data_IF_935524471426
#
_entry.id   IF_935524471426
#
_cell.length_a   1.000
_cell.length_b   1.000
_cell.length_c   1.000
_cell.angle_alpha   90.00
_cell.angle_beta   90.00
_cell.angle_gamma   90.00
#
_symmetry.space_group_name_H-M   'P 1'
#
loop_
_entity.id
_entity.type
_entity.pdbx_description
1 polymer ?
#
# COMPACT_ATOMS: atom_id res chain seq x y z
N UNK A 1 6.86 -4.80 6.93
CA UNK A 1 6.80 -4.85 5.12
C UNK A 1 8.58 -4.49 5.02
N UNK A 2 8.94 -3.73 5.30
CA UNK A 2 10.41 -3.63 5.12
C UNK A 2 11.55 -5.01 5.22
N UNK A 3 11.47 -5.36 6.30
CA UNK A 3 11.60 -6.75 6.55
C UNK A 3 11.59 -7.63 5.29
N UNK A 4 10.74 -8.08 5.17
CA UNK A 4 9.95 -8.78 3.92
C UNK A 4 10.67 -8.65 2.85
N UNK A 5 11.04 -7.41 2.45
CA UNK A 5 11.56 -6.40 1.18
C UNK A 5 12.79 -6.91 1.41
N UNK A 6 13.67 -6.63 2.68
CA UNK A 6 14.85 -7.06 2.77
C UNK A 6 15.15 -8.56 2.40
N UNK A 7 14.59 -9.56 2.67
CA UNK A 7 14.84 -11.02 2.44
C UNK A 7 14.21 -11.59 0.70
N UNK A 8 13.51 -9.95 0.18
CA UNK A 8 12.92 -10.28 -0.76
C UNK A 8 14.41 -10.36 -2.57
N UNK A 9 14.87 -11.41 -2.61
CA UNK A 9 16.34 -11.31 -3.67
C UNK A 9 15.46 -12.24 -4.91
N UNK A 10 14.29 -11.78 -5.69
CA UNK A 10 13.87 -11.46 -6.63
C UNK A 10 14.81 -11.45 -7.91
N UNK A 11 14.97 -11.85 -8.79
CA UNK A 11 15.93 -11.70 -10.05
C UNK A 11 14.70 -11.75 -10.76
N UNK A 12 14.11 -10.52 -11.66
CA UNK A 12 13.60 -10.16 -12.39
C UNK A 12 14.36 -10.10 -14.01
N UNK A 13 14.05 -10.99 -15.07
CA UNK A 13 14.18 -11.03 -16.35
C UNK A 13 13.42 -9.78 -17.12
N UNK A 14 12.50 -9.58 -16.70
CA UNK A 14 11.84 -8.57 -17.50
C UNK A 14 11.30 -7.48 -16.24
N UNK A 15 12.23 -6.24 -16.82
CA UNK A 15 11.63 -4.79 -16.22
C UNK A 15 10.48 -4.18 -16.18
N UNK A 16 9.48 -4.65 -17.14
CA UNK A 16 8.28 -4.16 -17.11
C UNK A 16 6.90 -5.31 -16.30
N UNK A 17 7.74 -6.45 -16.61
CA UNK A 17 7.06 -7.12 -15.11
C UNK A 17 7.12 -6.83 -13.86
N UNK A 18 8.37 -6.87 -13.50
CA UNK A 18 8.71 -6.04 -12.15
C UNK A 18 8.24 -5.32 -11.95
N UNK A 19 8.31 -4.15 -12.60
CA UNK A 19 7.20 -2.98 -12.12
C UNK A 19 5.67 -3.23 -12.00
N UNK A 20 5.30 -3.94 -12.83
CA UNK A 20 3.71 -4.30 -12.80
C UNK A 20 3.55 -5.70 -11.44
N UNK A 21 4.51 -6.12 -11.36
CA UNK A 21 4.11 -6.89 -9.95
C UNK A 21 4.44 -6.02 -8.56
N UNK A 22 5.32 -5.18 -8.79
CA UNK A 22 5.68 -4.31 -7.60
C UNK A 22 4.35 -3.10 -7.14
N UNK A 23 3.96 -2.73 -8.35
CA UNK A 23 2.67 -2.47 -8.25
C UNK A 23 1.54 -2.85 -7.87
N UNK A 24 1.19 -4.10 -7.90
CA UNK A 24 0.14 -5.20 -7.69
C UNK A 24 0.20 -5.24 -6.01
N UNK A 25 1.61 -5.89 -5.69
CA UNK A 25 1.91 -6.07 -4.38
C UNK A 25 1.53 -5.08 -3.61
N UNK A 26 2.21 -2.88 -3.89
CA UNK A 26 1.88 -2.25 -3.55
C UNK A 26 0.46 -2.13 -3.01
N UNK A 27 -0.66 -2.10 -3.98
CA UNK A 27 -2.40 -1.90 -4.22
C UNK A 27 -2.47 -2.86 -3.18
N UNK A 28 -1.86 -4.69 -3.25
CA UNK A 28 -2.86 -5.48 -2.34
C UNK A 28 -2.02 -4.73 -0.70
N UNK A 29 -1.09 -4.43 -0.31
CA UNK A 29 -0.29 -4.05 0.78
C UNK A 29 -1.12 -2.76 1.34
N UNK A 30 -1.47 -2.18 0.61
CA UNK A 30 -2.45 -0.74 1.05
C UNK A 30 -3.63 -1.54 1.37
N UNK A 31 -4.29 -2.40 0.66
CA UNK A 31 -5.60 -2.98 0.95
C UNK A 31 -5.36 -3.39 2.00
N UNK A 32 -4.80 -4.79 2.25
CA UNK A 32 -4.48 -5.02 3.55
C UNK A 32 -4.21 -4.59 4.86
N UNK A 33 -3.68 -3.45 4.86
CA UNK A 33 -3.65 -2.32 6.01
C UNK A 33 -4.76 -1.89 6.43
N UNK A 34 -5.20 -1.43 5.58
CA UNK A 34 -6.72 -0.89 5.58
C UNK A 34 -7.34 -1.73 6.26
N UNK A 35 -7.75 -2.58 5.57
CA UNK A 35 -8.26 -3.91 6.10
C UNK A 35 -8.14 -4.32 7.74
N UNK A 36 -7.11 -4.04 8.06
CA UNK A 36 -6.52 -4.07 9.69
C UNK A 36 -6.63 -2.72 10.17
N UNK A 37 -7.32 -2.12 10.31
CA UNK A 37 -7.60 -0.48 10.69
C UNK A 37 -9.00 -0.65 12.10
N UNK A 38 -8.94 -0.08 12.96
CA UNK A 38 -10.46 -0.18 13.71
C UNK A 38 -10.78 0.83 12.88
N UNK A 39 -12.42 0.49 13.41
CA UNK A 39 -13.60 1.18 12.32
C UNK A 39 -13.75 2.37 12.26
N UNK A 40 -13.15 3.44 13.69
CA UNK A 40 -12.70 4.42 13.99
C UNK A 40 -12.45 5.55 12.61
N UNK A 41 -11.61 4.30 11.92
CA UNK A 41 -10.68 4.83 10.44
C UNK A 41 -11.55 4.92 9.74
N UNK A 42 -13.02 4.44 9.44
CA UNK A 42 -13.85 4.44 8.43
C UNK A 42 -13.89 5.27 7.27
N UNK A 43 -13.45 6.56 7.81
CA UNK A 43 -13.26 7.79 6.68
C UNK A 43 -12.38 7.77 6.40
N UNK A 44 -11.20 7.28 6.75
CA UNK A 44 -9.91 7.66 6.17
C UNK A 44 -10.27 6.61 4.61
N UNK A 45 -10.30 5.29 5.54
CA UNK A 45 -10.41 3.84 4.69
C UNK A 45 -10.89 4.65 3.42
N UNK A 46 -12.53 5.21 3.39
CA UNK A 46 -13.40 5.39 2.54
C UNK A 46 -12.37 6.71 1.44
N UNK A 47 -12.04 7.28 2.06
CA UNK A 47 -11.21 8.17 1.14
C UNK A 47 -10.15 8.09 0.48
N UNK A 48 -9.04 6.88 1.12
CA UNK A 48 -8.30 6.47 0.17
C UNK A 48 -8.74 5.12 -1.12
N UNK A 49 -9.70 4.50 -0.66
CA UNK A 49 -10.48 3.69 -1.51
C UNK A 49 -11.22 4.31 -2.87
N UNK A 50 -11.75 6.06 -2.44
CA UNK A 50 -12.05 6.56 -3.55
C UNK A 50 -11.33 7.25 -4.15
N UNK A 51 -9.72 7.02 -3.90
CA UNK A 51 -9.19 8.42 -4.15
C UNK A 51 -8.99 7.87 -5.63
N UNK A 52 -9.32 8.84 -6.77
CA UNK A 52 -9.05 8.90 -8.28
C UNK A 52 -7.05 8.48 -8.91
N UNK A 53 -6.42 9.12 -7.52
CA UNK A 53 -5.41 9.04 -7.83
C UNK A 53 -4.44 7.91 -7.10
N UNK A 54 -3.19 7.47 -7.58
CA UNK A 54 -2.63 6.27 -6.94
C UNK A 54 -1.77 7.17 -5.66
N UNK A 55 -2.21 6.43 -4.35
CA UNK A 55 -1.42 7.53 -3.42
C UNK A 55 -0.20 6.52 -3.00
N UNK A 56 0.87 6.92 -2.82
CA UNK A 56 2.11 6.18 -1.81
C UNK A 56 1.79 5.57 -0.68
N UNK A 57 2.30 4.76 -0.62
CA UNK A 57 2.54 4.07 1.00
C UNK A 57 2.60 5.14 1.94
N UNK A 58 3.42 6.16 1.59
CA UNK A 58 3.81 7.20 2.79
C UNK A 58 2.23 8.09 2.51
N UNK A 59 1.79 8.63 1.63
CA UNK A 59 0.69 9.13 1.58
C UNK A 59 -0.73 8.33 2.22
N UNK A 60 -0.61 6.72 2.72
CA UNK A 60 -1.40 6.28 3.15
C UNK A 60 -1.63 6.28 4.58
N UNK A 61 -0.02 5.89 5.21
CA UNK A 61 0.09 5.89 6.48
C UNK A 61 -0.22 7.74 7.26
N UNK A 62 0.55 8.84 6.22
CA UNK A 62 0.55 10.07 7.07
C UNK A 62 -1.00 10.29 7.06
N UNK A 63 -1.78 9.93 6.15
CA UNK A 63 -3.31 10.20 6.72
C UNK A 63 -4.09 9.50 7.93
N UNK A 64 -3.56 8.20 7.89
CA UNK A 64 -3.82 7.36 9.02
C UNK A 64 -3.19 8.12 10.26
N UNK A 65 -1.86 8.40 10.19
CA UNK A 65 -1.55 8.92 11.59
C UNK A 65 -1.60 10.25 11.88
N UNK A 66 -1.87 11.10 10.78
CA UNK A 66 -3.13 12.46 10.90
C UNK A 66 -4.16 12.26 11.80
N UNK A 67 -4.65 11.53 11.91
CA UNK A 67 -6.18 11.04 12.73
C UNK A 67 -6.14 10.22 14.02
N UNK A 68 -4.73 9.52 14.24
CA UNK A 68 -4.51 9.24 15.99
C UNK A 68 -4.77 10.19 16.48
#
# INVERSE_FOLDING_TARGET
>A
WEELDYYSDDTWNCPQDQVRHVAKEWENRVFLFLAGLNDDFEGIRSQILNSEEGLSIEDVYFRVEAEE
#
